data_IF_398520875027
#
_entry.id   IF_398520875027
#
_cell.length_a   1.000
_cell.length_b   1.000
_cell.length_c   1.000
_cell.angle_alpha   90.00
_cell.angle_beta   90.00
_cell.angle_gamma   90.00
#
_symmetry.space_group_name_H-M   'P 1'
#
loop_
_entity.id
_entity.type
_entity.pdbx_description
1 polymer ?
#
# COMPACT_ATOMS: atom_id res chain seq x y z
N UNK A 1 -2.02 -5.77 0.69
CA UNK A 1 -3.50 -6.80 0.99
C UNK A 1 -4.65 -5.91 0.79
N UNK A 2 -5.47 -6.28 0.04
CA UNK A 2 -6.63 -5.28 -0.29
C UNK A 2 -7.65 -6.16 0.06
N UNK A 3 -8.56 -5.02 0.69
CA UNK A 3 -9.86 -5.71 1.54
C UNK A 3 -11.07 -5.15 1.16
N UNK A 4 -12.44 -5.57 1.28
CA UNK A 4 -13.47 -4.70 1.00
C UNK A 4 -14.15 -5.13 2.83
N UNK A 5 -14.85 -3.73 2.94
CA UNK A 5 -15.76 -3.77 4.30
C UNK A 5 -16.89 -3.88 3.97
N UNK A 6 -18.14 -4.09 4.03
CA UNK A 6 -19.40 -3.63 3.88
C UNK A 6 -20.52 -3.99 4.72
N UNK A 7 -21.51 -3.79 4.98
CA UNK A 7 -22.64 -4.39 5.28
C UNK A 7 -23.77 -3.88 4.29
N UNK A 8 -24.20 -5.40 4.07
CA UNK A 8 -25.77 -5.82 3.09
C UNK A 8 -26.70 -6.84 3.93
N UNK A 9 -27.93 -6.16 2.78
CA UNK A 9 -29.12 -7.02 3.40
C UNK A 9 -29.13 -8.53 2.72
N UNK A 10 -30.48 -9.51 3.20
CA UNK A 10 -30.44 -10.62 2.41
C UNK A 10 -30.49 -10.48 0.57
N UNK A 11 -31.10 -9.47 0.28
CA UNK A 11 -30.96 -9.25 -0.97
C UNK A 11 -30.34 -8.44 -1.53
N UNK A 12 -28.97 -8.05 -0.87
CA UNK A 12 -27.42 -7.55 -0.99
C UNK A 12 -27.77 -5.85 -0.85
N UNK A 13 -28.82 -5.22 -0.37
CA UNK A 13 -28.86 -3.71 -0.26
C UNK A 13 -28.05 -3.05 0.74
N UNK A 14 -26.97 -2.20 0.19
CA UNK A 14 -26.24 -1.45 0.53
C UNK A 14 -26.25 -0.15 1.30
N UNK A 15 -27.54 0.69 0.65
CA UNK A 15 -28.04 1.85 0.95
C UNK A 15 -29.48 2.53 0.35
N UNK A 16 -30.21 3.11 0.47
CA UNK A 16 -31.21 3.95 0.19
C UNK A 16 -30.89 5.59 0.56
N UNK A 17 -31.14 5.78 -0.90
CA UNK A 17 -31.30 7.28 -0.78
C UNK A 17 -29.79 8.15 0.27
N UNK A 18 -28.59 7.28 0.18
CA UNK A 18 -27.22 7.51 0.34
C UNK A 18 -27.56 7.43 1.69
N UNK A 19 -28.12 6.74 2.40
CA UNK A 19 -28.39 6.57 3.81
C UNK A 19 -28.16 4.78 4.12
N UNK A 20 -27.70 4.39 5.18
CA UNK A 20 -28.51 2.92 5.49
C UNK A 20 -29.68 2.42 5.55
N UNK A 21 -30.62 1.78 5.18
CA UNK A 21 -31.79 1.59 6.06
C UNK A 21 -32.16 1.03 7.08
N UNK A 22 -30.71 0.39 7.45
CA UNK A 22 -30.87 0.04 8.77
C UNK A 22 -29.63 0.38 10.32
N UNK A 23 -30.38 0.22 11.71
CA UNK A 23 -29.17 0.43 12.50
C UNK A 23 -29.12 -0.85 12.79
N UNK A 24 -27.57 -1.53 12.90
CA UNK A 24 -27.15 -3.10 13.48
C UNK A 24 -26.13 -2.56 14.03
N UNK A 25 -26.10 -2.99 15.41
CA UNK A 25 -26.04 -2.77 17.00
C UNK A 25 -24.23 -3.43 16.30
N UNK A 26 -23.59 -2.91 16.51
CA UNK A 26 -21.99 -3.22 16.80
C UNK A 26 -21.41 -3.32 15.09
N UNK A 27 -21.97 -3.16 14.17
CA UNK A 27 -21.35 -3.12 12.96
C UNK A 27 -20.32 -1.92 12.50
N UNK A 28 -21.03 -0.42 13.60
CA UNK A 28 -19.84 0.77 12.90
C UNK A 28 -18.86 0.42 14.18
N UNK A 29 -19.00 -0.38 15.18
CA UNK A 29 -17.94 -0.83 16.25
C UNK A 29 -16.47 -1.50 15.16
N UNK A 30 -16.84 -2.33 14.86
CA UNK A 30 -16.95 -3.46 14.30
C UNK A 30 -16.02 -3.06 13.12
N UNK A 31 -16.55 -2.25 12.05
CA UNK A 31 -15.67 -1.26 10.91
C UNK A 31 -15.07 -0.69 11.70
N UNK A 32 -15.50 0.23 12.48
CA UNK A 32 -14.09 1.21 13.13
C UNK A 32 -12.82 0.72 13.29
N UNK A 33 -13.19 -0.61 14.43
CA UNK A 33 -11.67 -1.00 15.12
C UNK A 33 -10.71 -1.87 14.11
N UNK A 34 -12.11 -2.38 12.87
CA UNK A 34 -11.51 -3.24 11.60
C UNK A 34 -10.17 -2.53 10.73
N UNK A 35 -10.89 -0.92 10.35
CA UNK A 35 -10.05 -0.28 9.50
C UNK A 35 -9.47 0.89 10.26
N UNK A 36 -8.93 1.43 11.80
CA UNK A 36 -8.40 1.77 13.02
C UNK A 36 -6.70 1.82 12.17
N UNK A 37 -5.90 2.30 12.13
CA UNK A 37 -5.13 2.97 11.50
C UNK A 37 -4.09 2.54 10.57
N UNK A 38 -5.49 2.25 9.36
CA UNK A 38 -5.38 1.81 7.89
C UNK A 38 -5.73 3.02 7.03
N UNK A 39 -5.51 2.52 5.63
CA UNK A 39 -5.69 3.02 4.93
C UNK A 39 -7.23 2.63 4.08
N UNK A 40 -8.17 3.75 4.29
CA UNK A 40 -9.37 3.28 3.73
C UNK A 40 -9.81 4.06 2.36
N UNK A 41 -10.36 3.39 1.17
CA UNK A 41 -10.79 3.71 -0.13
C UNK A 41 -11.79 4.01 -0.46
N UNK A 42 -12.69 5.12 -0.57
CA UNK A 42 -13.91 5.61 -0.89
C UNK A 42 -14.28 6.41 -1.99
N UNK A 43 -15.92 6.16 -2.54
CA UNK A 43 -16.78 7.06 -3.51
C UNK A 43 -16.62 8.06 -2.84
N UNK A 44 -16.57 9.55 -3.86
CA UNK A 44 -17.10 10.67 -3.59
C UNK A 44 -18.52 10.97 -2.93
N UNK A 45 -20.03 9.91 -3.08
CA UNK A 45 -20.93 9.95 -2.98
C UNK A 45 -20.95 9.33 -1.08
N UNK A 46 -20.17 8.75 -1.07
CA UNK A 46 -19.80 7.63 0.13
C UNK A 46 -19.31 8.97 1.09
N UNK A 47 -18.67 9.73 0.92
CA UNK A 47 -17.46 10.58 1.62
C UNK A 47 -18.30 11.55 1.83
N UNK A 48 -19.34 12.21 1.19
CA UNK A 48 -20.50 12.99 1.02
C UNK A 48 -21.41 12.62 2.37
N UNK A 49 -22.03 11.57 2.00
CA UNK A 49 -22.65 11.00 3.37
C UNK A 49 -22.18 10.58 4.42
N UNK A 50 -21.17 10.05 4.22
CA UNK A 50 -20.17 10.33 6.02
C UNK A 50 -20.52 11.79 6.16
N UNK A 51 -20.33 12.78 5.60
CA UNK A 51 -19.57 14.18 5.63
C UNK A 51 -18.60 14.84 6.32
N UNK A 52 -17.63 13.89 6.66
CA UNK A 52 -16.31 14.41 6.90
C UNK A 52 -15.12 12.94 7.13
N UNK A 53 -13.93 13.56 6.79
CA UNK A 53 -12.80 12.50 7.29
C UNK A 53 -13.21 11.69 8.39
N UNK A 54 -12.92 10.18 8.44
CA UNK A 54 -12.98 9.55 9.44
C UNK A 54 -12.11 9.10 10.17
N UNK A 55 -11.28 9.69 11.26
CA UNK A 55 -10.17 9.94 11.89
C UNK A 55 -9.64 8.66 12.49
N UNK A 56 -8.16 8.48 12.48
CA UNK A 56 -7.26 7.76 12.84
C UNK A 56 -6.86 6.81 11.79
N UNK A 57 -7.39 7.48 10.48
CA UNK A 57 -7.70 6.62 9.19
C UNK A 57 -7.08 7.53 7.96
N UNK A 58 -6.27 6.54 7.45
CA UNK A 58 -5.88 7.36 5.87
C UNK A 58 -6.66 7.24 5.12
N UNK A 59 -7.33 8.50 4.83
CA UNK A 59 -9.09 8.90 3.84
C UNK A 59 -8.40 9.10 2.71
N UNK A 60 -8.87 8.08 1.51
CA UNK A 60 -8.82 8.14 -0.13
C UNK A 60 -9.54 8.23 -0.68
N UNK A 61 -10.15 9.36 -1.61
CA UNK A 61 -11.15 10.05 -1.93
C UNK A 61 -12.00 9.93 -3.31
N UNK A 62 -12.22 8.97 -4.36
CA UNK A 62 -12.73 9.02 -5.69
C UNK A 62 -13.41 9.88 -6.43
N UNK A 63 -12.71 10.51 -6.96
CA UNK A 63 -13.72 11.96 -7.59
C UNK A 63 -13.23 12.32 -8.80
N UNK A 64 -14.04 12.54 -9.65
CA UNK A 64 -13.89 13.00 -11.11
C UNK A 64 -13.90 14.47 -10.88
N UNK A 65 -14.32 15.13 -9.83
CA UNK A 65 -14.37 16.66 -10.36
C UNK A 65 -13.20 17.26 -9.97
N UNK A 66 -12.60 18.00 -10.48
CA UNK A 66 -11.87 18.82 -10.08
C UNK A 66 -12.31 19.76 -8.63
N UNK A 67 -12.38 18.85 -7.84
CA UNK A 67 -12.63 19.78 -6.80
C UNK A 67 -11.50 21.05 -6.42
N UNK A 68 -11.74 22.46 -6.69
CA UNK A 68 -10.72 23.07 -6.16
C UNK A 68 -10.42 22.92 -4.55
N UNK A 69 -9.69 22.54 -4.30
CA UNK A 69 -8.96 22.36 -2.91
C UNK A 69 -9.59 23.46 -1.69
N UNK A 70 -10.93 23.59 -1.09
CA UNK A 70 -11.25 24.75 -1.02
C UNK A 70 -10.22 24.70 0.59
N UNK A 71 -9.59 25.57 0.95
CA UNK A 71 -8.57 25.92 1.84
C UNK A 71 -8.35 24.99 3.13
N UNK A 72 -9.31 24.31 3.59
CA UNK A 72 -8.98 23.38 4.78
C UNK A 72 -9.05 21.78 3.94
N UNK A 73 -7.50 21.30 4.19
CA UNK A 73 -7.30 20.31 3.76
C UNK A 73 -7.83 19.80 5.14
N UNK A 74 -8.57 18.80 5.50
CA UNK A 74 -8.82 17.85 6.43
C UNK A 74 -7.56 16.76 6.50
N UNK A 75 -6.76 16.61 7.70
CA UNK A 75 -6.27 15.55 7.92
C UNK A 75 -6.00 14.43 7.63
N UNK A 76 -4.87 13.86 6.55
CA UNK A 76 -4.95 12.86 6.99
C UNK A 76 -6.18 12.34 5.01
N UNK A 77 -6.94 13.41 4.96
CA UNK A 77 -7.41 13.26 3.21
C UNK A 77 -7.03 13.53 1.87
N UNK A 78 -7.01 12.52 1.02
CA UNK A 78 -6.16 12.49 0.17
C UNK A 78 -7.88 12.57 -1.53
N UNK A 79 -7.28 12.68 -2.62
CA UNK A 79 -7.89 12.74 -3.52
C UNK A 79 -7.39 12.05 -5.10
N UNK A 80 -8.36 10.76 -5.43
CA UNK A 80 -8.01 10.14 -6.51
C UNK A 80 -8.77 10.04 -7.78
N UNK A 81 -8.58 9.97 -9.22
CA UNK A 81 -9.33 10.20 -10.35
C UNK A 81 -9.95 8.92 -10.55
N UNK A 82 -9.64 7.89 -10.08
CA UNK A 82 -9.58 6.36 -10.47
C UNK A 82 -9.60 5.70 -9.16
N UNK A 83 -10.15 3.97 -9.28
CA UNK A 83 -9.60 3.25 -8.55
C UNK A 83 -8.09 2.53 -7.92
N UNK A 84 -7.58 2.92 -9.45
CA UNK A 84 -6.47 2.66 -10.06
C UNK A 84 -5.22 3.06 -8.98
N UNK A 85 -5.74 4.61 -9.85
CA UNK A 85 -4.74 5.73 -8.52
C UNK A 85 -4.94 5.89 -7.24
N UNK A 86 -6.19 5.61 -6.66
CA UNK A 86 -6.51 5.18 -5.41
C UNK A 86 -5.42 4.08 -4.68
N UNK A 87 -5.68 3.31 -5.61
CA UNK A 87 -4.64 2.04 -5.26
C UNK A 87 -3.42 2.35 -5.08
N UNK A 88 -2.60 2.86 -5.83
CA UNK A 88 -1.58 3.04 -6.51
C UNK A 88 -1.09 4.22 -5.18
N UNK A 89 -1.79 5.34 -4.97
CA UNK A 89 -1.20 6.11 -3.97
C UNK A 89 -1.14 5.33 -2.04
N UNK A 90 -2.49 4.65 -1.89
CA UNK A 90 -2.52 3.91 -0.93
C UNK A 90 -1.04 2.49 -0.71
N UNK A 91 -0.68 1.89 -1.67
CA UNK A 91 0.60 0.74 -2.35
C UNK A 91 1.64 1.65 -1.87
N UNK A 92 1.91 3.22 -2.16
CA UNK A 92 3.41 3.82 -2.05
C UNK A 92 3.14 4.04 -0.68
N UNK A 93 2.16 4.80 -0.17
CA UNK A 93 2.03 5.05 1.57
C UNK A 93 2.50 3.60 2.22
N UNK A 94 2.08 2.69 2.24
CA UNK A 94 2.66 1.77 2.82
C UNK A 94 4.33 1.32 2.45
N UNK A 95 4.44 1.35 1.70
CA UNK A 95 5.70 0.83 0.85
C UNK A 95 6.56 1.95 2.01
N UNK A 96 6.42 3.13 1.85
CA UNK A 96 7.41 4.19 2.00
C UNK A 96 7.36 3.97 3.84
N UNK A 97 6.52 3.74 3.98
CA UNK A 97 6.44 3.47 5.80
C UNK A 97 7.33 1.92 5.72
N UNK A 98 7.22 1.09 5.18
CA UNK A 98 8.19 -0.13 5.62
C UNK A 98 9.42 0.56 5.47
N UNK A 99 9.63 1.14 4.37
CA UNK A 99 11.33 1.67 4.13
C UNK A 99 11.81 2.64 5.21
N UNK A 100 11.13 3.41 5.90
CA UNK A 100 11.12 4.06 7.15
C UNK A 100 11.54 3.33 8.25
N UNK A 101 10.73 2.36 8.37
CA UNK A 101 11.03 1.60 9.52
C UNK A 101 12.72 0.46 9.49
N UNK A 102 12.48 0.46 8.13
CA UNK A 102 13.44 -0.72 7.95
C UNK A 102 15.02 0.34 7.76
N UNK A 103 15.14 1.43 7.75
CA UNK A 103 15.95 2.57 7.68
C UNK A 103 16.45 2.51 9.28
N UNK A 104 14.85 3.37 9.97
CA UNK A 104 15.20 3.41 12.02
C UNK A 104 15.72 2.00 12.57
N UNK A 105 15.38 1.18 11.97
CA UNK A 105 15.96 -0.37 12.87
C UNK A 105 17.35 -0.85 12.28
N UNK A 106 17.57 -0.61 10.95
CA UNK A 106 19.33 -0.93 11.23
C UNK A 106 20.14 0.45 11.38
N UNK A 107 19.50 1.66 11.82
CA UNK A 107 20.29 2.74 12.58
C UNK A 107 20.42 2.55 13.86
N UNK A 108 19.35 1.54 14.31
CA UNK A 108 19.56 1.07 15.65
C UNK A 108 20.29 -0.08 16.29
N UNK A 109 20.08 -0.82 15.12
CA UNK A 109 21.58 -2.42 15.44
C UNK A 109 23.08 -1.57 14.93
N UNK A 110 22.90 -0.07 14.63
CA UNK A 110 24.25 0.30 14.35
C UNK A 110 25.07 1.05 15.77
N UNK A 111 25.23 0.18 16.67
CA UNK A 111 26.21 0.13 17.72
C UNK A 111 27.36 -0.91 17.47
N UNK A 112 28.58 0.00 17.17
CA UNK A 112 30.04 -1.02 17.03
C UNK A 112 30.08 -1.05 15.13
N UNK A 113 30.76 -0.06 14.98
CA UNK A 113 32.15 0.11 14.12
C UNK A 113 32.12 1.59 13.50
N UNK A 114 32.27 2.44 14.38
CA UNK A 114 32.85 3.61 13.98
C UNK A 114 34.43 3.71 14.73
N UNK A 115 35.01 3.06 13.68
CA UNK A 115 36.65 2.87 13.68
C UNK A 115 37.17 2.40 12.45
N UNK A 116 37.21 2.90 10.97
CA UNK A 116 38.03 2.75 10.25
C UNK A 116 37.75 3.23 8.69
N UNK A 117 37.09 4.59 8.74
CA UNK A 117 37.35 5.35 7.62
C UNK A 117 37.98 7.25 8.48
N UNK A 118 39.18 6.49 8.65
CA UNK A 118 40.18 7.71 8.94
C UNK A 118 41.30 7.12 8.33
N UNK A 119 41.44 7.18 7.05
CA UNK A 119 43.29 7.32 6.42
C UNK A 119 42.98 7.32 4.90
N UNK A 120 42.52 7.79 4.37
CA UNK A 120 42.64 7.63 2.57
C UNK A 120 41.51 8.55 2.02
N UNK A 121 41.60 10.12 2.71
CA UNK A 121 41.59 11.44 1.71
C UNK A 121 42.85 12.83 1.73
N UNK A 122 43.73 12.03 1.06
CA UNK A 122 44.29 13.30 0.29
C UNK A 122 44.96 12.77 -0.84
N UNK A 123 45.46 13.51 -1.46
CA UNK A 123 45.48 13.86 -2.68
C UNK A 123 44.95 12.45 -3.55
N UNK A 124 44.88 13.17 -5.04
CA UNK A 124 44.37 13.86 -5.92
C UNK A 124 43.65 14.07 -7.04
N UNK A 125 42.74 15.77 -7.25
CA UNK A 125 42.09 15.81 -8.07
C UNK A 125 42.50 16.13 -9.29
N UNK A 126 42.23 15.98 -10.62
CA UNK A 126 43.07 16.43 -11.77
C UNK A 126 43.67 16.20 -12.89
N UNK A 127 43.29 16.01 -14.21
CA UNK A 127 44.17 15.86 -15.55
C UNK A 127 44.50 14.44 -16.09
N UNK A 128 43.61 14.11 -16.64
CA UNK A 128 43.49 14.08 -18.33
C UNK A 128 44.29 12.99 -19.14
N UNK A 129 43.92 12.18 -20.45
CA UNK A 129 44.14 11.67 -21.19
C UNK A 129 45.28 10.84 -21.51
N UNK A 130 44.89 9.69 -22.29
CA UNK A 130 46.16 9.43 -22.82
C UNK A 130 46.53 8.30 -22.71
N UNK A 131 46.12 7.35 -24.00
CA UNK A 131 46.48 5.73 -24.77
C UNK A 131 47.78 4.78 -24.22
N UNK A 132 47.74 3.69 -23.53
CA UNK A 132 48.83 2.45 -24.39
C UNK A 132 49.94 2.13 -23.77
N UNK A 133 50.11 0.98 -23.67
CA UNK A 133 51.37 0.16 -24.33
C UNK A 133 52.28 -0.58 -23.63
N UNK A 134 52.26 -2.21 -23.59
CA UNK A 134 52.77 -2.97 -23.51
C UNK A 134 54.25 -3.37 -22.16
N UNK A 135 55.16 -4.18 -22.05
CA UNK A 135 54.61 -5.88 -22.02
C UNK A 135 56.06 -6.83 -20.97
N UNK A 136 55.65 -7.45 -20.67
CA UNK A 136 57.02 -8.47 -20.84
C UNK A 136 56.87 -9.72 -19.51
N UNK A 137 57.33 -10.91 -19.57
CA UNK A 137 57.00 -12.05 -19.17
C UNK A 137 58.01 -12.04 -17.78
N UNK A 138 57.42 -12.74 -16.92
CA UNK A 138 58.79 -13.83 -16.44
C UNK A 138 57.74 -14.95 -14.87
N UNK A 139 58.28 -16.07 -14.72
CA UNK A 139 58.13 -17.10 -13.92
C UNK A 139 57.99 -16.77 -12.46
N UNK A 140 57.38 -16.75 -11.23
CA UNK A 140 57.35 -17.99 -10.69
C UNK A 140 55.85 -18.75 -9.55
N UNK A 141 55.48 -19.82 -9.29
CA UNK A 141 54.62 -20.30 -9.08
C UNK A 141 53.87 -19.75 -7.67
N UNK A 142 52.68 -19.47 -7.72
CA UNK A 142 51.85 -19.04 -6.70
C UNK A 142 50.18 -20.18 -6.66
N UNK A 143 49.90 -20.68 -5.58
CA UNK A 143 48.71 -21.75 -5.77
C UNK A 143 47.37 -20.57 -5.40
N UNK A 144 47.48 -19.43 -5.45
CA UNK A 144 46.13 -18.41 -5.64
C UNK A 144 45.32 -17.81 -6.73
N UNK A 145 46.36 -18.75 -8.09
CA UNK A 145 45.44 -18.36 -9.30
C UNK A 145 44.01 -19.46 -9.12
N UNK A 146 43.89 -20.32 -8.34
CA UNK A 146 42.62 -21.09 -8.76
C UNK A 146 41.92 -20.87 -7.33
N UNK A 147 41.78 -19.94 -6.90
CA UNK A 147 40.44 -19.37 -5.58
C UNK A 147 40.01 -18.06 -6.42
N UNK A 148 41.08 -17.22 -6.98
CA UNK A 148 40.74 -16.02 -8.25
C UNK A 148 39.53 -16.42 -9.09
N UNK A 149 39.72 -17.56 -9.80
CA UNK A 149 38.89 -17.61 -10.96
C UNK A 149 37.40 -18.48 -10.38
N UNK A 150 37.76 -18.98 -9.06
CA UNK A 150 36.21 -19.17 -8.47
C UNK A 150 35.06 -18.29 -7.88
N UNK A 151 35.64 -17.06 -7.40
CA UNK A 151 35.40 -15.95 -7.15
C UNK A 151 34.78 -14.95 -8.43
N UNK A 152 35.71 -14.97 -9.51
CA UNK A 152 35.19 -14.17 -10.39
C UNK A 152 34.55 -14.97 -11.10
N UNK A 153 34.08 -16.02 -11.35
CA UNK A 153 32.98 -16.78 -12.16
C UNK A 153 31.76 -17.05 -11.17
N UNK A 154 31.66 -17.47 -9.77
CA UNK A 154 30.94 -16.90 -9.21
C UNK A 154 30.34 -15.14 -9.18
N UNK A 155 31.45 -14.32 -9.16
CA UNK A 155 30.96 -12.92 -9.63
C UNK A 155 30.12 -13.07 -10.75
N UNK A 156 30.52 -13.68 -11.83
CA UNK A 156 29.09 -13.67 -13.13
C UNK A 156 28.12 -14.30 -13.20
N UNK A 157 28.19 -15.06 -12.40
CA UNK A 157 26.45 -15.55 -11.91
C UNK A 157 26.13 -14.77 -11.03
N UNK A 158 26.40 -14.27 -10.08
CA UNK A 158 25.91 -13.58 -9.04
C UNK A 158 25.33 -12.35 -9.80
N UNK A 159 26.21 -11.68 -10.65
CA UNK A 159 25.58 -10.45 -11.65
C UNK A 159 24.82 -10.79 -12.64
N UNK A 160 24.43 -11.93 -13.64
CA UNK A 160 23.57 -12.32 -13.84
C UNK A 160 22.13 -12.62 -13.34
N UNK A 161 22.15 -13.26 -11.82
CA UNK A 161 20.60 -13.33 -10.94
C UNK A 161 20.56 -12.21 -10.88
N UNK A 162 21.95 -11.35 -10.42
CA UNK A 162 21.46 -9.60 -9.85
C UNK A 162 21.15 -8.58 -11.15
N UNK A 163 21.22 -8.97 -12.49
CA UNK A 163 21.18 -8.46 -13.50
C UNK A 163 19.26 -8.71 -13.31
N UNK A 164 18.62 -9.93 -13.49
CA UNK A 164 17.83 -10.63 -13.64
C UNK A 164 16.60 -9.66 -12.30
N UNK A 165 17.28 -9.70 -11.05
CA UNK A 165 16.30 -9.27 -10.05
C UNK A 165 16.56 -7.79 -10.09
N UNK A 166 17.63 -6.78 -10.82
CA UNK A 166 17.55 -5.58 -11.29
C UNK A 166 16.24 -5.20 -12.44
N UNK A 167 16.29 -6.21 -13.37
CA UNK A 167 15.33 -5.91 -14.29
C UNK A 167 14.06 -6.10 -13.83
N UNK A 168 13.27 -7.02 -12.93
CA UNK A 168 12.73 -7.00 -11.91
C UNK A 168 12.18 -5.43 -11.15
N UNK A 169 13.58 -5.23 -10.24
CA UNK A 169 13.54 -3.73 -9.61
C UNK A 169 13.11 -2.88 -10.35
N UNK A 170 13.83 -2.56 -11.18
CA UNK A 170 13.55 -1.53 -12.28
C UNK A 170 12.47 -1.48 -12.60
N UNK A 171 11.12 -2.11 -12.90
CA UNK A 171 9.76 -1.80 -13.05
C UNK A 171 8.96 -1.31 -11.88
N UNK A 172 10.20 -2.17 -10.96
CA UNK A 172 9.58 -1.44 -9.71
C UNK A 172 10.12 0.13 -9.24
N UNK A 173 10.73 0.46 -9.57
CA UNK A 173 11.98 1.47 -9.11
C UNK A 173 11.47 2.82 -10.31
N UNK A 174 10.83 2.34 -11.26
CA UNK A 174 10.29 2.96 -12.63
C UNK A 174 8.43 3.18 -11.71
N UNK A 175 7.62 2.35 -11.27
CA UNK A 175 6.67 2.25 -10.36
C UNK A 175 6.54 3.71 -9.16
N UNK A 176 7.86 3.47 -8.43
CA UNK A 176 8.36 4.16 -7.70
C UNK A 176 8.66 5.35 -7.68
N UNK A 177 9.41 5.78 -8.90
CA UNK A 177 9.59 7.11 -9.24
C UNK A 177 8.40 7.75 -9.79
N UNK A 178 7.66 6.93 -10.91
CA UNK A 178 6.50 7.61 -11.09
C UNK A 178 5.59 8.13 -10.01
N UNK A 179 5.33 7.30 -9.26
CA UNK A 179 4.85 7.49 -7.76
C UNK A 179 5.18 8.97 -6.87
N UNK A 180 6.21 8.95 -6.79
CA UNK A 180 6.84 9.59 -6.48
C UNK A 180 6.85 11.16 -7.09
N UNK A 181 7.34 11.62 -8.96
CA UNK A 181 6.88 12.22 -9.47
C UNK A 181 5.00 12.51 -9.40
N UNK A 182 4.31 11.63 -9.32
CA UNK A 182 2.53 12.01 -9.22
C UNK A 182 2.46 12.80 -8.03
N UNK A 183 3.27 12.33 -7.07
CA UNK A 183 2.81 12.81 -5.26
C UNK A 183 3.35 14.06 -5.57
N UNK A 184 5.01 14.87 -6.46
CA UNK A 184 5.41 15.69 -6.73
C UNK A 184 4.66 17.08 -6.97
N UNK A 185 4.04 16.23 -8.78
CA UNK A 185 3.56 16.70 -10.11
C UNK A 185 1.82 17.60 -9.16
N UNK A 186 1.51 17.06 -7.66
CA UNK A 186 0.48 17.26 -7.18
C UNK A 186 0.44 18.45 -5.98
N UNK A 187 1.67 18.68 -6.02
CA UNK A 187 1.50 20.20 -4.62
C UNK A 187 1.66 19.03 -3.68
N UNK A 188 1.96 18.21 -3.04
CA UNK A 188 2.76 17.19 -1.61
C UNK A 188 3.81 17.94 -1.31
N UNK A 189 4.00 19.41 -1.27
CA UNK A 189 5.46 20.04 -0.50
C UNK A 189 5.67 19.46 0.83
N UNK A 190 4.33 18.90 1.23
CA UNK A 190 4.14 18.70 3.01
C UNK A 190 3.65 17.40 3.28
N UNK A 191 5.00 16.57 2.68
CA UNK A 191 4.69 15.23 3.79
C UNK A 191 6.12 15.08 4.77
N UNK A 192 6.83 16.58 4.61
CA UNK A 192 8.10 16.34 5.49
C UNK A 192 7.70 17.40 6.69
N UNK A 193 7.86 17.53 7.85
CA UNK A 193 8.06 17.99 9.30
C UNK A 193 6.78 18.66 9.99
N UNK A 194 6.21 18.03 10.81
CA UNK A 194 5.34 18.26 11.96
C UNK A 194 3.78 18.21 11.58
N UNK A 195 3.40 17.18 11.96
CA UNK A 195 1.87 16.50 12.18
C UNK A 195 1.37 15.34 11.12
N UNK A 196 2.40 14.61 11.24
CA UNK A 196 1.97 13.34 10.65
C UNK A 196 1.58 12.54 11.74
N UNK A 197 0.25 12.36 12.31
CA UNK A 197 -0.09 11.21 13.02
C UNK A 197 0.72 9.70 12.67
N UNK A 198 1.40 9.26 13.30
CA UNK A 198 1.61 7.99 13.81
C UNK A 198 1.13 6.40 12.85
N UNK A 199 0.30 6.80 11.78
CA UNK A 199 -0.14 6.12 11.35
C UNK A 199 0.17 4.95 10.58
N UNK A 200 1.03 3.36 10.83
CA UNK A 200 1.46 2.89 10.29
C UNK A 200 0.54 1.87 9.43
N UNK A 201 -0.28 2.10 7.87
CA UNK A 201 -1.43 1.03 7.68
C UNK A 201 -0.38 -0.15 6.70
N UNK A 202 -1.39 -1.52 7.10
CA UNK A 202 -0.85 -2.77 6.38
C UNK A 202 -1.34 -2.68 5.70
N UNK A 203 -3.04 -2.43 5.51
CA UNK A 203 -3.87 -2.93 4.84
C UNK A 203 -4.62 -1.85 4.22
N UNK A 204 -5.48 -2.45 3.30
CA UNK A 204 -6.06 -1.28 1.95
C UNK A 204 -7.55 -1.22 2.40
N UNK A 205 -8.57 -0.92 2.85
CA UNK A 205 -9.66 -1.13 2.82
C UNK A 205 -10.97 -0.34 1.87
N UNK A 206 -11.80 -1.08 1.21
CA UNK A 206 -12.03 -0.63 0.20
C UNK A 206 -13.69 -0.22 0.83
N UNK A 207 -14.13 0.84 1.11
CA UNK A 207 -15.51 0.84 2.25
C UNK A 207 -16.84 1.32 1.29
N UNK A 208 -16.64 1.10 -0.11
CA UNK A 208 -17.73 1.19 -1.18
C UNK A 208 -17.88 3.04 -1.51
N UNK A 209 -19.22 3.32 -2.11
CA UNK A 209 -20.07 2.76 -2.68
C UNK A 209 -20.26 1.53 -3.84
N UNK A 210 -20.93 1.52 -3.99
CA UNK A 210 -21.98 0.48 -4.94
C UNK A 210 -20.91 0.31 -6.02
N UNK A 211 -20.67 1.42 -7.19
CA UNK A 211 -19.83 1.49 -8.26
C UNK A 211 -18.68 1.10 -8.13
N UNK A 212 -17.45 1.67 -6.33
CA UNK A 212 -16.43 1.48 -6.35
C UNK A 212 -15.98 -0.35 -5.48
N UNK A 213 -17.27 -0.53 -5.54
CA UNK A 213 -17.26 -2.30 -4.63
C UNK A 213 -17.26 -3.17 -6.16
N UNK A 214 -18.02 -2.55 -7.11
CA UNK A 214 -17.77 -3.33 -8.68
C UNK A 214 -16.65 -3.00 -9.18
N UNK A 215 -16.08 -2.26 -8.99
CA UNK A 215 -14.64 -2.33 -9.63
C UNK A 215 -13.31 -2.89 -8.64
N UNK A 216 -13.59 -3.26 -7.80
CA UNK A 216 -12.84 -3.64 -6.54
C UNK A 216 -12.85 -4.86 -6.33
N UNK A 217 -14.12 -5.33 -6.68
CA UNK A 217 -14.61 -6.83 -6.07
C UNK A 217 -13.50 -8.23 -6.28
N UNK A 218 -13.13 -8.09 -7.69
CA UNK A 218 -11.90 -9.52 -8.31
C UNK A 218 -11.08 -9.12 -7.86
N UNK A 219 -10.51 -8.20 -7.08
CA UNK A 219 -9.25 -7.78 -6.50
C UNK A 219 -9.05 -7.60 -5.61
N UNK A 220 -10.31 -8.08 -4.56
CA UNK A 220 -9.82 -8.33 -3.30
C UNK A 220 -9.54 -9.50 -2.69
N UNK A 221 -8.53 -9.84 -1.89
CA UNK A 221 -7.72 -10.17 -1.32
C UNK A 221 -8.72 -11.12 -0.04
N UNK A 222 -9.62 -10.11 0.52
CA UNK A 222 -10.54 -10.05 1.57
C UNK A 222 -11.37 -9.54 1.62
N UNK A 223 -12.87 -10.17 1.98
CA UNK A 223 -13.93 -9.37 2.37
C UNK A 223 -14.25 -10.03 3.53
N UNK A 224 -14.78 -8.59 4.59
CA UNK A 224 -15.66 -8.69 5.35
C UNK A 224 -17.09 -7.97 5.33
N UNK A 225 -18.08 -9.04 5.45
CA UNK A 225 -19.18 -9.05 5.64
C UNK A 225 -20.10 -9.17 6.71
N UNK A 226 -20.93 -7.56 7.13
CA UNK A 226 -21.71 -7.64 8.27
C UNK A 226 -23.00 -8.53 7.40
N UNK A 227 -23.35 -9.23 7.57
CA UNK A 227 -24.65 -10.31 6.53
C UNK A 227 -25.92 -9.74 7.73
N UNK A 228 -26.64 -8.99 7.23
CA UNK A 228 -27.71 -8.71 7.87
C UNK A 228 -28.96 -9.58 7.55
N UNK A 229 -29.48 -10.79 8.10
CA UNK A 229 -30.73 -11.59 7.91
C UNK A 229 -32.15 -10.46 7.54
N UNK A 230 -32.20 -9.85 7.28
CA UNK A 230 -33.43 -9.26 6.45
C UNK A 230 -33.59 -8.32 4.78
N UNK A 231 -34.56 -8.23 4.64
CA UNK A 231 -34.69 -7.95 3.40
C UNK A 231 -34.88 -6.33 3.40
N UNK A 232 -34.21 -5.59 2.95
CA UNK A 232 -34.96 -4.14 2.93
C UNK A 232 -34.70 -3.80 1.74
N UNK A 233 -35.58 -2.23 1.12
CA UNK A 233 -35.77 -1.70 0.15
C UNK A 233 -34.36 -0.85 -0.24
N UNK A 234 -34.03 -0.50 -1.21
CA UNK A 234 -32.76 -0.23 -1.50
C UNK A 234 -32.49 0.37 -3.04
N UNK A 235 -31.56 0.93 -3.04
CA UNK A 235 -31.33 1.68 -4.62
C UNK A 235 -29.72 1.24 -4.71
N UNK A 236 -28.92 0.85 -3.96
CA UNK A 236 -27.91 0.62 -3.81
C UNK A 236 -27.12 -0.83 -3.50
N UNK A 237 -26.68 -1.57 -4.51
CA UNK A 237 -26.57 -3.14 -3.80
C UNK A 237 -25.18 -3.71 -3.85
N UNK A 238 -24.61 -4.17 -3.40
CA UNK A 238 -23.59 -4.95 -3.09
C UNK A 238 -23.39 -6.13 -4.61
N UNK A 239 -22.43 -6.10 -5.17
CA UNK A 239 -21.94 -6.75 -6.47
C UNK A 239 -22.14 -8.23 -5.89
N UNK A 240 -22.33 -9.13 -6.72
CA UNK A 240 -22.05 -10.42 -6.58
C UNK A 240 -20.65 -10.72 -6.84
N UNK A 241 -20.46 -11.87 -6.05
CA UNK A 241 -18.64 -12.22 -6.14
C UNK A 241 -18.83 -14.28 -5.72
N UNK A 242 -18.24 -14.27 -6.79
CA UNK A 242 -17.75 -16.26 -6.57
C UNK A 242 -17.21 -16.33 -5.18
N UNK A 243 -18.01 -16.99 -4.44
CA UNK A 243 -18.04 -17.56 -3.21
C UNK A 243 -17.13 -18.30 -3.24
N UNK A 244 -16.69 -19.27 -4.28
CA UNK A 244 -15.93 -20.30 -4.51
C UNK A 244 -14.28 -19.97 -4.74
N UNK A 245 -14.10 -19.16 -5.02
CA UNK A 245 -12.31 -18.04 -4.96
C UNK A 245 -11.97 -18.02 -3.33
N UNK A 246 -13.01 -18.55 -2.41
CA UNK A 246 -12.70 -17.75 -1.28
C UNK A 246 -12.91 -18.80 0.43
N UNK A 247 -12.41 -18.86 1.04
CA UNK A 247 -12.41 -19.53 2.28
C UNK A 247 -13.38 -18.68 3.12
N UNK A 248 -14.44 -18.99 3.79
CA UNK A 248 -15.36 -18.65 4.65
C UNK A 248 -14.94 -18.69 6.00
N UNK A 249 -14.84 -18.08 6.85
CA UNK A 249 -14.52 -18.13 8.43
C UNK A 249 -16.16 -16.84 9.01
N UNK A 250 -16.96 -17.53 10.01
CA UNK A 250 -18.22 -16.65 10.82
C UNK A 250 -16.83 -16.12 11.83
N UNK A 251 -16.76 -14.87 12.18
CA UNK A 251 -16.45 -14.06 13.10
C UNK A 251 -17.26 -13.92 14.31
N UNK A 252 -18.23 -13.62 14.04
CA UNK A 252 -19.52 -13.46 14.84
C UNK A 252 -20.89 -13.57 14.59
N UNK A 253 -21.58 -13.90 15.71
CA UNK A 253 -23.21 -13.70 15.15
C UNK A 253 -24.06 -13.07 16.51
N UNK A 254 -25.12 -12.11 15.63
CA UNK A 254 -25.82 -11.71 16.76
C UNK A 254 -27.28 -12.22 16.68
N UNK A 255 -28.53 -12.25 17.80
CA UNK A 255 -30.12 -12.15 16.56
C UNK A 255 -30.63 -10.85 17.12
N UNK A 256 -30.22 -9.31 18.04
CA UNK A 256 -31.02 -8.44 18.23
C UNK A 256 -30.29 -7.61 18.11
N UNK A 257 -31.03 -6.62 17.63
CA UNK A 257 -32.43 -6.27 17.47
C UNK A 257 -32.99 -6.98 15.92
N UNK A 258 -31.39 -6.70 15.19
CA UNK A 258 -31.73 -7.88 13.48
C UNK A 258 -30.86 -9.29 13.75
N UNK A 259 -31.36 -10.14 13.25
CA UNK A 259 -30.09 -11.00 13.10
C UNK A 259 -29.02 -10.51 11.81
N UNK A 260 -28.15 -10.83 12.32
CA UNK A 260 -26.60 -10.48 11.79
C UNK A 260 -25.43 -11.47 11.82
N UNK A 261 -24.37 -11.88 10.92
CA UNK A 261 -22.89 -12.48 11.04
C UNK A 261 -22.25 -11.72 10.42
N UNK A 262 -21.23 -11.41 11.17
CA UNK A 262 -19.93 -11.19 10.79
C UNK A 262 -19.04 -12.38 9.96
N UNK A 263 -18.77 -12.00 8.98
CA UNK A 263 -18.16 -13.17 8.20
C UNK A 263 -17.02 -12.69 7.57
N UNK A 264 -16.12 -13.21 7.34
CA UNK A 264 -14.96 -13.26 6.49
C UNK A 264 -14.50 -14.68 5.59
N UNK A 265 -14.58 -13.62 4.50
CA UNK A 265 -14.26 -14.82 2.99
C UNK A 265 -12.81 -14.12 2.87
N UNK A 266 -11.60 -15.13 2.90
CA UNK A 266 -10.50 -14.86 2.68
C UNK A 266 -9.83 -15.12 1.03
N UNK A 267 -9.40 -15.10 0.21
CA UNK A 267 -9.36 -15.26 -1.39
C UNK A 267 -8.33 -16.88 -1.34
N UNK A 268 -8.17 -17.73 -1.77
CA UNK A 268 -7.59 -19.24 -1.58
C UNK A 268 -6.60 -19.17 -2.71
#
# INVERSE_FOLDING_TARGET
MISIVVAYSNNRVIGKDNKMPWDIKGDLEFFKNLTMGNIIVMGRRTYESIGRTLPGRINIVISRRDEKSNEQREENLYLAKSLEEAIFIAKAMITNNKLEQDIKKNNSNSSCEEDKIKKEQEFNLSQSLGDEIYVSEFFEENKEIKENKICYNNKIKSNNRINQEINHAQSSQDDIYTAQSLIKEKDIENINSNTMTKIQPKEIFIIGGESIYEQSIDIADRIYVTKINYDYYGDKYFPYFDEDKYRTKILKSEDLPVRHSFILYEKI
#
